data_IF_424523989303
#
_entry.id   IF_424523989303
#
_cell.length_a   1.000
_cell.length_b   1.000
_cell.length_c   1.000
_cell.angle_alpha   90.00
_cell.angle_beta   90.00
_cell.angle_gamma   90.00
#
_symmetry.space_group_name_H-M   'P 1'
#
loop_
_entity.id
_entity.type
_entity.pdbx_description
1 polymer ?
#
# COMPACT_ATOMS: atom_id res chain seq x y z
N UNK A 1 -10.50 -6.73 -4.80
CA UNK A 1 -10.28 -8.10 -4.90
C UNK A 1 -9.04 -9.03 -5.05
N UNK A 2 -8.18 -8.51 -5.83
CA UNK A 2 -6.99 -8.95 -5.95
C UNK A 2 -6.26 -8.72 -4.80
N UNK A 3 -6.07 -7.57 -4.38
CA UNK A 3 -4.98 -7.62 -2.64
C UNK A 3 -5.31 -8.32 -1.67
N UNK A 4 -6.81 -8.08 -1.66
CA UNK A 4 -7.37 -9.42 -0.17
C UNK A 4 -7.28 -10.88 -0.53
N UNK A 5 -7.12 -11.61 -1.95
CA UNK A 5 -6.64 -12.69 -2.13
C UNK A 5 -5.55 -13.30 -2.53
N UNK A 6 -4.32 -11.98 -2.72
CA UNK A 6 -3.00 -12.21 -2.86
C UNK A 6 -2.61 -12.16 -1.31
N UNK A 7 -2.66 -10.56 -0.42
CA UNK A 7 -2.55 -10.68 1.07
C UNK A 7 -2.95 -12.68 2.03
N UNK A 8 -4.21 -12.56 1.52
CA UNK A 8 -4.83 -13.80 2.17
C UNK A 8 -4.15 -15.12 2.10
N UNK A 9 -3.73 -15.62 0.61
CA UNK A 9 -2.84 -16.70 0.24
C UNK A 9 -1.19 -16.23 1.00
N UNK A 10 -0.32 -15.21 1.20
CA UNK A 10 0.75 -15.15 1.37
C UNK A 10 0.49 -15.38 3.03
N UNK A 11 -0.54 -14.47 3.86
CA UNK A 11 -0.56 -14.71 5.07
C UNK A 11 0.90 -14.51 5.80
N UNK A 12 1.89 -13.70 5.71
CA UNK A 12 3.15 -13.67 6.19
C UNK A 12 3.48 -11.87 6.38
N UNK A 13 4.50 -11.88 7.64
CA UNK A 13 5.10 -10.41 7.74
C UNK A 13 6.61 -10.48 7.12
N UNK A 14 6.87 -9.09 7.22
CA UNK A 14 7.50 -8.37 6.30
C UNK A 14 8.20 -8.47 4.74
N UNK A 15 7.10 -8.70 4.05
CA UNK A 15 7.14 -8.72 2.66
C UNK A 15 5.78 -8.25 1.87
N UNK A 16 5.19 -6.86 2.95
CA UNK A 16 4.48 -5.92 2.41
C UNK A 16 4.48 -5.32 0.95
N UNK A 17 5.93 -4.78 0.51
CA UNK A 17 6.04 -4.40 -0.79
C UNK A 17 6.07 -5.83 -2.22
N UNK A 18 6.46 -6.57 -1.86
CA UNK A 18 6.05 -7.86 -2.71
C UNK A 18 4.60 -8.57 -2.78
N UNK A 19 3.78 -7.85 -1.77
CA UNK A 19 2.39 -8.52 -1.51
C UNK A 19 1.43 -7.33 -1.99
N UNK A 20 2.33 -6.08 -2.05
CA UNK A 20 1.09 -5.16 -3.24
C UNK A 20 1.77 -5.16 -4.34
N UNK A 21 3.38 -5.69 -4.78
CA UNK A 21 3.02 -5.71 -6.18
C UNK A 21 2.60 -6.85 -6.90
N UNK A 22 2.56 -8.13 -6.06
CA UNK A 22 1.51 -9.05 -6.59
C UNK A 22 0.08 -8.56 -7.13
N UNK A 23 -0.42 -7.83 -5.87
CA UNK A 23 -2.02 -7.37 -6.10
C UNK A 23 -1.86 -6.25 -7.41
N UNK A 24 -1.21 -5.42 -7.33
CA UNK A 24 -1.11 -4.49 -8.55
C UNK A 24 -0.81 -5.33 -9.82
N UNK A 25 -0.33 -6.47 -9.84
CA UNK A 25 -0.06 -7.31 -11.22
C UNK A 25 -1.45 -8.02 -11.48
N UNK A 26 -2.08 -8.52 -10.50
CA UNK A 26 -2.74 -9.21 -10.64
C UNK A 26 -4.30 -8.39 -10.55
N UNK A 27 -4.25 -7.29 -10.69
CA UNK A 27 -5.38 -5.84 -10.60
C UNK A 27 -4.75 -5.70 -12.07
N UNK A 28 -3.80 -5.78 -13.31
CA UNK A 28 -3.74 -5.22 -14.39
C UNK A 28 -2.87 -4.13 -14.21
N UNK A 29 -2.22 -3.94 -13.28
CA UNK A 29 -1.63 -2.17 -12.91
C UNK A 29 0.16 -2.95 -12.45
N UNK A 30 0.54 -3.72 -13.39
CA UNK A 30 2.19 -4.28 -13.21
C UNK A 30 2.63 -2.72 -12.89
N UNK A 31 3.60 -3.01 -11.89
CA UNK A 31 4.94 -2.30 -11.37
C UNK A 31 6.45 -3.23 -11.45
N UNK A 32 7.16 -2.36 -11.67
CA UNK A 32 8.38 -2.88 -11.68
C UNK A 32 8.46 -3.25 -10.27
N UNK A 33 9.24 -4.08 -9.65
CA UNK A 33 9.69 -4.64 -7.92
C UNK A 33 10.28 -3.62 -7.21
N UNK A 34 10.21 -3.19 -6.40
CA UNK A 34 11.15 -2.23 -5.63
C UNK A 34 11.72 -2.79 -4.19
N UNK A 35 12.73 -2.64 -3.58
CA UNK A 35 13.49 -3.74 -2.65
C UNK A 35 13.07 -3.36 -1.17
N UNK A 36 12.41 -1.86 -0.90
CA UNK A 36 11.83 -1.53 -0.13
C UNK A 36 10.62 -0.58 -0.46
N UNK A 37 9.72 -0.77 0.65
CA UNK A 37 8.25 -0.22 0.25
C UNK A 37 8.05 1.18 0.27
N UNK A 38 8.71 2.20 0.51
CA UNK A 38 8.66 3.65 0.45
C UNK A 38 8.97 4.03 -0.98
N UNK A 39 9.81 3.13 -1.41
CA UNK A 39 10.33 3.11 -3.01
C UNK A 39 9.20 3.56 -3.94
N UNK A 40 8.05 2.67 -3.95
CA UNK A 40 7.03 2.84 -4.26
C UNK A 40 6.14 3.94 -4.24
N UNK A 41 6.56 5.30 -3.56
CA UNK A 41 5.58 6.23 -3.75
C UNK A 41 6.66 7.04 -5.04
N UNK A 42 7.66 7.04 -4.93
CA UNK A 42 7.84 7.58 -6.40
C UNK A 42 7.61 7.54 -7.85
N UNK A 43 7.29 6.03 -7.88
CA UNK A 43 7.11 4.58 -8.85
C UNK A 43 5.31 5.41 -9.27
N UNK A 44 4.59 5.69 -7.84
CA UNK A 44 3.11 5.76 -8.47
C UNK A 44 2.87 7.11 -8.43
N UNK A 45 3.89 8.15 -8.18
CA UNK A 45 3.34 9.20 -8.46
C UNK A 45 3.84 9.74 -10.06
N UNK A 46 5.54 9.02 -10.20
CA UNK A 46 5.55 9.14 -11.95
C UNK A 46 4.69 8.46 -12.83
N UNK A 47 3.57 7.53 -12.07
CA UNK A 47 3.00 6.50 -13.03
C UNK A 47 1.17 7.35 -13.85
N UNK A 48 0.99 7.56 -14.61
CA UNK A 48 0.34 8.01 -15.19
C UNK A 48 -1.31 7.32 -14.54
N UNK A 49 -1.68 6.32 -14.42
CA UNK A 49 -2.49 5.54 -13.90
C UNK A 49 -2.82 5.65 -12.69
N UNK A 50 -2.16 6.27 -11.65
CA UNK A 50 -2.30 6.69 -10.62
C UNK A 50 -2.44 8.28 -10.38
N UNK A 51 -3.12 8.70 -9.48
CA UNK A 51 -3.33 9.91 -8.98
C UNK A 51 -3.13 10.18 -7.65
N UNK A 52 -2.33 11.49 -6.99
CA UNK A 52 -2.19 11.36 -5.39
C UNK A 52 -2.78 12.34 -5.20
N UNK A 53 -3.15 11.50 -3.51
CA UNK A 53 -3.95 12.60 -2.81
C UNK A 53 -3.72 12.93 -2.04
N UNK A 54 -3.17 14.56 -1.86
CA UNK A 54 -2.52 15.16 -0.64
C UNK A 54 -3.76 15.45 0.39
N UNK A 55 -2.75 15.77 1.55
CA UNK A 55 -3.32 16.19 2.98
C UNK A 55 -4.11 15.29 3.61
N UNK A 56 -3.99 13.70 3.14
CA UNK A 56 -4.77 12.43 4.09
C UNK A 56 -4.39 12.19 5.36
N UNK A 57 -5.25 12.97 6.40
CA UNK A 57 -4.52 12.50 7.62
C UNK A 57 -4.84 10.85 8.36
N UNK A 58 -3.96 10.33 9.16
CA UNK A 58 -3.94 8.79 9.80
C UNK A 58 -5.77 8.87 9.88
N UNK A 59 -6.54 9.72 10.66
CA UNK A 59 -8.26 9.41 10.77
C UNK A 59 -8.47 8.88 9.55
N UNK A 60 -8.08 10.07 8.28
CA UNK A 60 -8.79 9.70 7.10
C UNK A 60 -8.31 8.24 6.45
N UNK A 61 -7.07 7.80 6.35
CA UNK A 61 -6.67 6.48 6.42
C UNK A 61 -7.19 4.82 6.41
N UNK A 62 -8.56 5.18 7.67
CA UNK A 62 -9.08 4.03 7.63
C UNK A 62 -10.20 4.27 7.06
N UNK A 63 -10.65 5.14 6.90
CA UNK A 63 -12.14 5.77 5.54
C UNK A 63 -11.87 5.56 4.14
N UNK A 64 -11.13 5.15 4.10
CA UNK A 64 -10.11 5.41 2.56
C UNK A 64 -11.38 4.36 1.72
N UNK A 65 -11.72 4.36 0.38
CA UNK A 65 -12.45 3.24 -0.29
C UNK A 65 -11.32 1.55 -0.34
N UNK A 66 -11.97 1.02 -0.54
CA UNK A 66 -11.10 -0.20 -1.21
C UNK A 66 -10.22 0.02 -2.80
N UNK A 67 -9.28 -0.08 -2.80
CA UNK A 67 -7.96 -0.16 -3.70
C UNK A 67 -7.42 1.11 -3.88
N UNK A 68 -7.23 1.94 -2.77
CA UNK A 68 -6.13 3.05 -2.05
C UNK A 68 -4.62 1.93 -1.97
N UNK A 69 -3.73 2.22 -2.90
CA UNK A 69 -2.20 2.57 -2.09
C UNK A 69 -1.89 3.53 -0.93
N UNK A 70 -1.26 3.24 0.10
CA UNK A 70 -0.60 3.83 1.06
C UNK A 70 0.28 3.28 1.18
N UNK A 71 1.76 4.48 0.58
CA UNK A 71 2.98 3.89 1.22
C UNK A 71 3.70 5.11 2.56
N UNK A 72 3.88 4.38 3.62
CA UNK A 72 4.35 5.11 4.60
C UNK A 72 5.99 5.02 4.50
N UNK A 73 6.65 6.33 4.62
CA UNK A 73 8.21 6.39 4.81
C UNK A 73 8.67 5.66 5.96
N UNK A 74 9.94 5.50 5.98
CA UNK A 74 10.55 4.79 6.94
C UNK A 74 10.83 5.39 8.16
N UNK A 75 10.87 5.23 9.43
CA UNK A 75 10.64 6.10 10.65
C UNK A 75 11.65 5.74 11.56
N UNK A 76 13.24 4.98 11.31
CA UNK A 76 14.32 4.69 11.83
C UNK A 76 14.23 3.22 13.13
N UNK A 77 12.53 2.81 13.05
CA UNK A 77 12.19 1.80 13.93
C UNK A 77 11.95 0.53 12.69
N UNK A 78 10.77 -0.07 13.28
CA UNK A 78 10.07 -1.28 12.68
C UNK A 78 9.98 -0.95 11.19
N UNK A 79 10.10 -0.20 10.71
CA UNK A 79 9.67 0.10 9.44
C UNK A 79 11.11 0.49 8.65
N UNK A 80 11.75 0.31 8.52
CA UNK A 80 12.80 0.51 7.82
C UNK A 80 13.06 1.06 6.31
N UNK A 81 11.92 0.05 6.02
CA UNK A 81 11.71 -0.44 4.31
C UNK A 81 10.66 0.61 3.86
N UNK A 82 9.99 1.00 4.85
CA UNK A 82 8.27 2.09 5.15
C UNK A 82 7.70 0.86 5.02
N UNK A 83 6.32 1.07 4.92
CA UNK A 83 5.13 0.34 4.67
C UNK A 83 4.22 0.37 3.47
N UNK A 84 3.80 -0.68 2.75
CA UNK A 84 2.89 -0.81 1.54
C UNK A 84 1.91 -1.09 1.74
N UNK A 85 0.55 -0.74 1.65
CA UNK A 85 -0.93 -1.54 1.74
C UNK A 85 -1.49 -0.86 0.41
N UNK A 86 -2.32 -2.01 0.32
CA UNK A 86 -3.92 -1.75 -0.34
C UNK A 86 -5.19 -1.36 0.44
N UNK A 87 -5.97 -0.55 0.58
CA UNK A 87 -6.93 -0.73 1.58
C UNK A 87 -7.93 -1.56 0.90
N UNK A 88 -8.99 -2.09 1.95
CA UNK A 88 -9.97 -3.24 1.66
C UNK A 88 -11.43 -2.18 1.83
N UNK A 89 -11.34 -1.49 2.54
CA UNK A 89 -12.35 -0.45 2.86
C UNK A 89 -12.04 -0.61 4.62
N UNK A 90 -13.54 -0.24 5.09
CA UNK A 90 -13.72 -0.04 6.81
C UNK A 90 -12.55 -0.58 7.57
N UNK A 91 -11.40 0.80 7.45
CA UNK A 91 -10.19 0.35 8.05
C UNK A 91 -9.50 -0.82 7.92
N UNK A 92 -9.30 -2.00 7.13
CA UNK A 92 -8.72 -2.53 6.62
C UNK A 92 -8.16 -2.41 5.72
N UNK A 93 -6.82 -2.99 5.68
CA UNK A 93 -5.37 -3.28 4.89
C UNK A 93 -5.34 -4.73 4.43
N UNK A 94 -4.71 -4.54 2.85
CA UNK A 94 -4.03 -5.92 2.49
C UNK A 94 -2.63 -5.29 1.72
N UNK A 95 -1.86 -6.14 2.81
CA UNK A 95 -0.40 -6.33 1.89
C UNK A 95 0.32 -7.31 1.87
N UNK A 96 1.08 -8.14 2.75
CA UNK A 96 1.65 -9.83 2.58
C UNK A 96 0.92 -10.19 3.70
N UNK A 97 -0.24 -9.56 4.61
CA UNK A 97 -1.45 -10.48 4.98
C UNK A 97 -2.45 -9.12 5.45
N UNK A 98 -3.65 -9.78 5.67
CA UNK A 98 -5.01 -8.94 5.39
C UNK A 98 -4.65 -8.22 7.59
N UNK A 99 -4.99 -7.22 7.89
CA UNK A 99 -4.98 -6.37 9.17
C UNK A 99 -6.07 -5.18 8.97
N UNK A 100 -5.79 -4.61 10.51
CA UNK A 100 -6.56 -2.99 10.44
C UNK A 100 -5.27 -2.20 10.14
N UNK A 101 -5.53 -0.89 9.47
CA UNK A 101 -5.03 -0.11 8.86
C UNK A 101 -4.15 0.32 10.53
N UNK A 102 -3.09 0.47 10.13
CA UNK A 102 -2.07 0.68 11.25
C UNK A 102 -1.37 2.11 10.49
N UNK A 103 -0.78 3.04 11.31
CA UNK A 103 -0.49 4.66 11.16
C UNK A 103 1.25 4.60 11.30
N UNK A 104 2.06 4.84 10.46
CA UNK A 104 3.54 4.56 10.60
C UNK A 104 4.14 6.06 10.75
N UNK A 105 3.85 6.86 10.33
CA UNK A 105 4.32 8.54 10.20
C UNK A 105 3.76 8.80 8.59
N UNK A 106 4.95 9.44 8.06
CA UNK A 106 4.56 10.01 6.75
C UNK A 106 4.27 9.21 5.76
N UNK A 107 2.98 9.83 4.91
CA UNK A 107 2.04 8.46 4.43
C UNK A 107 1.98 9.75 2.85
N UNK A 108 1.58 8.47 1.51
CA UNK A 108 1.50 9.42 0.50
C UNK A 108 0.49 8.35 0.06
N UNK A 109 -0.33 8.68 -0.23
CA UNK A 109 -2.00 8.33 -0.67
C UNK A 109 -2.56 8.30 -2.19
N UNK A 110 -2.28 7.19 -3.10
CA UNK A 110 -2.52 7.39 -4.77
C UNK A 110 -3.85 6.11 -4.56
N UNK A 111 -4.59 6.94 -6.19
CA UNK A 111 -5.96 5.82 -6.46
C UNK A 111 -5.05 5.63 -7.68
N UNK A 112 -5.89 4.35 -8.27
CA UNK A 112 -5.46 4.25 -9.65
C UNK A 112 -7.26 5.02 -10.54
N UNK A 113 -6.72 5.61 -11.23
CA UNK A 113 -7.63 6.09 -12.49
C UNK A 113 -8.40 5.13 -13.00
#
# INVERSE_FOLDING_TARGET
AAARRVAGSMNTHGWCARGVNRALRAAGLPMSPSPSAYMYARRLAADHRFREIRNVSDAQLRKLPPGAIVVFAPNGGRTRHGHIMVTLGHGLEASDHIQRVSVYGTQRVFVPK
#
